data_IF_596027658610
#
_entry.id   IF_596027658610
#
_cell.length_a   1.000
_cell.length_b   1.000
_cell.length_c   1.000
_cell.angle_alpha   90.00
_cell.angle_beta   90.00
_cell.angle_gamma   90.00
#
_symmetry.space_group_name_H-M   'P 1'
#
loop_
_entity.id
_entity.type
_entity.pdbx_description
1 polymer ?
#
# COMPACT_ATOMS: atom_id res chain seq x y z
N UNK A 1 31.51 -7.66 -45.17
CA UNK A 1 30.54 -7.32 -44.58
C UNK A 1 29.66 -8.04 -44.11
N UNK A 2 29.53 -9.43 -44.24
CA UNK A 2 29.73 -10.98 -43.48
C UNK A 2 30.21 -10.93 -41.78
N UNK A 3 31.16 -10.63 -41.96
CA UNK A 3 31.85 -11.00 -40.38
C UNK A 3 32.11 -9.57 -39.32
N UNK A 4 32.02 -8.80 -39.87
CA UNK A 4 31.04 -7.56 -39.38
C UNK A 4 30.00 -7.81 -38.29
N UNK A 5 29.13 -8.15 -39.06
CA UNK A 5 27.61 -8.26 -38.39
C UNK A 5 27.67 -9.84 -37.70
N UNK A 6 28.86 -10.42 -37.99
CA UNK A 6 28.81 -12.03 -36.91
C UNK A 6 29.72 -11.55 -35.81
N UNK A 7 30.64 -10.48 -35.88
CA UNK A 7 30.89 -9.89 -34.85
C UNK A 7 30.04 -8.91 -33.52
N UNK A 8 29.26 -7.89 -34.17
CA UNK A 8 28.42 -7.43 -33.64
C UNK A 8 27.68 -7.80 -33.05
N UNK A 9 26.88 -9.12 -34.05
CA UNK A 9 25.86 -10.11 -33.03
C UNK A 9 26.76 -11.07 -31.73
N UNK A 10 27.94 -11.17 -32.28
CA UNK A 10 28.42 -11.45 -30.60
C UNK A 10 28.56 -10.71 -29.32
N UNK A 11 29.04 -9.56 -30.02
CA UNK A 11 28.92 -8.54 -28.89
C UNK A 11 27.72 -7.92 -28.08
N UNK A 12 26.59 -7.72 -29.27
CA UNK A 12 25.12 -8.12 -28.85
C UNK A 12 24.80 -8.82 -27.26
N UNK A 13 24.71 -10.16 -27.88
CA UNK A 13 24.80 -11.31 -26.80
C UNK A 13 25.26 -11.29 -25.76
N UNK A 14 26.87 -11.36 -25.99
CA UNK A 14 27.90 -11.47 -24.62
C UNK A 14 27.54 -10.16 -24.06
N UNK A 15 26.73 -8.72 -24.20
CA UNK A 15 26.25 -7.77 -23.25
C UNK A 15 25.01 -8.00 -22.74
N UNK A 16 23.97 -8.54 -23.75
CA UNK A 16 22.95 -8.83 -23.05
C UNK A 16 23.08 -10.20 -22.31
N UNK A 17 24.07 -11.19 -22.14
CA UNK A 17 24.15 -12.22 -20.94
C UNK A 17 24.92 -11.26 -19.59
N UNK A 18 26.01 -10.65 -20.30
CA UNK A 18 26.38 -9.73 -18.79
C UNK A 18 25.42 -8.97 -17.87
N UNK A 19 24.04 -8.55 -18.90
CA UNK A 19 23.04 -7.80 -17.78
C UNK A 19 22.13 -8.81 -17.60
N UNK A 20 21.75 -9.86 -18.00
CA UNK A 20 21.11 -10.83 -17.33
C UNK A 20 21.62 -11.52 -16.18
N UNK A 21 23.00 -11.52 -15.84
CA UNK A 21 23.67 -11.99 -14.54
C UNK A 21 23.12 -11.41 -13.50
N UNK A 22 22.71 -10.67 -13.69
CA UNK A 22 22.58 -9.74 -11.75
C UNK A 22 21.07 -10.12 -11.49
N UNK A 23 20.50 -11.01 -12.28
CA UNK A 23 19.32 -11.25 -11.62
C UNK A 23 19.19 -13.08 -11.59
N UNK A 24 20.09 -13.52 -12.04
CA UNK A 24 20.09 -15.11 -11.82
C UNK A 24 21.00 -15.58 -10.85
N UNK A 25 22.08 -14.67 -10.03
CA UNK A 25 22.94 -14.65 -8.72
C UNK A 25 22.77 -14.19 -7.45
N UNK A 26 21.75 -13.44 -7.32
CA UNK A 26 21.65 -12.80 -6.02
C UNK A 26 20.52 -13.87 -5.37
N UNK A 27 20.38 -14.74 -5.04
CA UNK A 27 19.22 -15.84 -4.06
C UNK A 27 19.01 -15.18 -3.13
N UNK A 28 19.58 -14.39 -2.22
CA UNK A 28 18.39 -13.14 -1.45
C UNK A 28 17.62 -12.43 -1.28
N UNK A 29 16.77 -12.83 -1.37
CA UNK A 29 15.47 -11.90 -0.98
C UNK A 29 15.76 -10.82 -0.76
N UNK A 30 15.35 -9.59 -1.22
CA UNK A 30 15.44 -8.25 -0.97
C UNK A 30 15.11 -7.87 0.44
N UNK A 31 14.08 -8.10 0.99
CA UNK A 31 13.29 -8.44 2.07
C UNK A 31 13.82 -10.01 3.20
N UNK A 32 13.83 -9.07 4.45
CA UNK A 32 14.04 -10.56 5.21
C UNK A 32 12.74 -10.47 5.90
N UNK A 33 12.66 -11.83 5.90
CA UNK A 33 11.30 -12.46 6.26
C UNK A 33 11.32 -12.57 8.12
N UNK A 34 12.58 -12.51 9.13
CA UNK A 34 12.75 -12.83 10.02
C UNK A 34 13.42 -11.47 10.50
N UNK A 35 13.62 -11.60 11.99
CA UNK A 35 14.37 -10.51 12.17
C UNK A 35 15.24 -10.98 13.23
N UNK A 36 16.73 -11.00 13.94
CA UNK A 36 17.52 -11.67 14.30
C UNK A 36 17.43 -11.41 15.96
N UNK A 37 16.92 -9.96 16.16
CA UNK A 37 16.20 -10.90 17.46
C UNK A 37 14.44 -10.65 18.08
N UNK A 38 14.54 -11.27 18.94
CA UNK A 38 12.98 -11.76 19.07
C UNK A 38 12.54 -10.20 19.21
N UNK A 39 11.42 -9.94 18.86
CA UNK A 39 10.63 -8.45 18.90
C UNK A 39 9.17 -8.71 19.63
N UNK A 40 9.12 -7.69 20.67
CA UNK A 40 7.97 -8.01 21.75
C UNK A 40 6.47 -9.05 21.20
N UNK A 41 6.11 -9.03 21.97
CA UNK A 41 4.47 -9.02 21.40
C UNK A 41 3.84 -7.43 21.19
N UNK A 42 2.95 -7.49 19.79
CA UNK A 42 2.53 -6.28 19.15
C UNK A 42 3.26 -5.98 17.63
N UNK A 43 3.13 -4.97 16.98
CA UNK A 43 3.12 -4.31 16.02
C UNK A 43 5.13 -3.59 16.52
N UNK A 44 5.87 -3.52 15.76
CA UNK A 44 7.11 -3.18 16.17
C UNK A 44 6.96 -1.91 15.48
N UNK A 45 7.77 -0.63 16.33
CA UNK A 45 8.24 0.14 15.02
C UNK A 45 9.51 0.44 15.16
N UNK A 46 10.36 0.31 13.97
CA UNK A 46 11.44 -0.33 13.32
C UNK A 46 12.50 0.94 13.80
N UNK A 47 11.87 2.36 13.53
CA UNK A 47 12.73 3.61 13.35
C UNK A 47 13.04 4.09 15.21
N UNK A 48 12.13 3.11 16.20
CA UNK A 48 12.88 3.06 17.77
C UNK A 48 14.11 2.65 17.68
N UNK A 49 14.66 1.74 16.78
CA UNK A 49 15.82 1.13 17.16
C UNK A 49 16.65 1.75 15.57
N UNK A 50 16.03 1.50 14.23
CA UNK A 50 16.95 1.97 13.20
C UNK A 50 16.63 3.38 13.14
N UNK A 51 17.29 4.65 13.64
CA UNK A 51 16.87 6.04 13.57
C UNK A 51 17.61 6.51 12.46
N UNK A 52 18.71 5.94 11.75
CA UNK A 52 19.19 6.60 10.22
C UNK A 52 19.92 5.45 9.30
N UNK A 53 19.38 4.03 9.68
CA UNK A 53 19.26 3.67 8.59
C UNK A 53 18.13 3.66 7.65
N UNK A 54 18.51 2.76 6.61
CA UNK A 54 17.42 2.41 5.48
C UNK A 54 17.59 1.26 5.43
N UNK A 55 16.09 0.20 5.24
CA UNK A 55 15.76 -1.02 4.87
C UNK A 55 16.29 -1.21 3.63
N UNK A 56 17.59 -2.49 4.07
CA UNK A 56 17.48 -3.30 2.72
C UNK A 56 16.43 -3.97 2.25
N UNK A 57 17.04 -3.62 0.83
CA UNK A 57 15.91 -3.95 -0.58
C UNK A 57 14.84 -2.91 -0.60
N UNK A 58 14.26 -2.32 0.56
CA UNK A 58 12.96 -0.94 0.15
C UNK A 58 13.99 0.23 -0.50
N UNK A 59 14.81 0.49 0.35
CA UNK A 59 16.40 1.75 -0.27
C UNK A 59 15.36 2.78 0.31
N UNK A 60 14.68 2.95 1.65
CA UNK A 60 13.91 3.61 2.23
C UNK A 60 14.31 3.90 3.69
N UNK A 61 14.50 4.87 4.41
CA UNK A 61 14.65 5.13 6.01
C UNK A 61 13.43 4.32 6.10
N UNK A 62 13.27 3.40 7.55
CA UNK A 62 12.79 2.63 8.60
C UNK A 62 11.77 3.87 8.40
N UNK A 63 11.81 4.76 9.08
CA UNK A 63 10.53 5.29 9.40
C UNK A 63 9.41 5.93 8.43
N UNK A 64 9.81 5.71 7.09
CA UNK A 64 9.05 5.83 6.12
C UNK A 64 7.91 4.90 6.66
N UNK A 65 7.98 3.70 6.70
CA UNK A 65 7.21 2.60 7.02
C UNK A 65 6.49 2.78 8.70
N UNK A 66 6.83 3.95 9.31
CA UNK A 66 6.06 3.84 10.46
C UNK A 66 4.46 4.70 9.94
N UNK A 67 3.07 3.59 10.47
CA UNK A 67 2.02 4.08 10.41
C UNK A 67 1.42 5.13 11.01
N UNK A 68 2.51 6.27 10.91
CA UNK A 68 1.38 7.13 11.51
C UNK A 68 -0.14 7.73 10.49
N UNK A 69 -0.83 8.67 10.80
CA UNK A 69 -1.75 8.55 10.13
C UNK A 69 -1.63 9.74 8.90
N UNK A 70 -0.37 10.26 8.38
CA UNK A 70 0.10 10.47 7.03
C UNK A 70 0.59 9.37 6.61
N UNK A 71 1.43 8.44 7.08
CA UNK A 71 1.69 7.00 5.86
C UNK A 71 0.06 5.93 5.28
N UNK A 72 -0.81 6.17 6.19
CA UNK A 72 -2.35 5.65 6.42
C UNK A 72 -3.09 6.09 5.03
N UNK A 73 -3.25 7.65 5.25
CA UNK A 73 -3.43 8.61 4.33
C UNK A 73 -2.48 8.14 2.86
N UNK A 74 -1.31 7.93 2.78
CA UNK A 74 -0.55 8.19 1.72
C UNK A 74 0.11 6.59 0.91
N UNK A 75 -0.23 6.07 1.65
CA UNK A 75 0.65 4.53 1.78
C UNK A 75 0.66 4.03 0.20
N UNK A 76 -0.97 4.35 -0.81
CA UNK A 76 -1.00 4.47 -2.02
C UNK A 76 0.24 4.75 -2.86
N UNK A 77 1.06 5.95 -2.35
CA UNK A 77 2.36 6.08 -2.83
C UNK A 77 2.87 4.99 -2.87
N UNK A 78 3.65 4.76 -1.90
CA UNK A 78 4.46 3.26 -1.39
C UNK A 78 3.77 2.25 -1.96
N UNK A 79 2.98 1.84 -1.98
CA UNK A 79 2.77 0.87 -2.62
C UNK A 79 2.60 0.47 -4.26
N UNK A 80 2.70 1.15 -4.86
CA UNK A 80 2.86 1.77 -6.01
C UNK A 80 4.12 2.01 -6.31
N UNK A 81 4.96 2.02 -5.78
CA UNK A 81 6.58 2.25 -6.07
C UNK A 81 6.44 0.55 -6.30
N UNK A 82 6.16 0.10 -4.76
CA UNK A 82 6.66 -1.87 -4.62
C UNK A 82 5.85 -1.76 -3.22
N UNK A 83 4.94 -2.66 -3.70
CA UNK A 83 4.17 -3.49 -2.91
C UNK A 83 4.73 -4.74 -2.14
N UNK A 84 6.14 -5.19 -2.30
CA UNK A 84 6.87 -6.35 -2.04
C UNK A 84 7.35 -6.24 -0.68
N UNK A 85 7.49 -4.75 -0.39
CA UNK A 85 8.17 -4.78 0.64
C UNK A 85 7.20 -4.56 2.08
N UNK A 86 5.54 -4.56 1.90
CA UNK A 86 4.38 -5.13 2.48
C UNK A 86 4.21 -6.05 2.87
N UNK A 87 5.13 -7.07 1.79
CA UNK A 87 4.52 -8.60 2.12
C UNK A 87 5.71 -9.28 3.03
N UNK A 88 6.69 -7.98 3.88
CA UNK A 88 7.94 -8.65 4.59
C UNK A 88 6.87 -8.63 6.35
N UNK A 89 6.22 -7.75 6.19
CA UNK A 89 5.36 -8.00 7.22
C UNK A 89 3.77 -7.89 7.15
N UNK A 90 3.09 -8.01 6.22
CA UNK A 90 1.72 -8.79 6.04
C UNK A 90 1.26 -8.99 4.75
N UNK A 91 0.23 -10.41 5.10
CA UNK A 91 -0.55 -10.62 3.92
C UNK A 91 -0.96 -9.48 3.22
N UNK A 92 -1.16 -10.61 1.44
CA UNK A 92 -1.72 -9.87 0.39
C UNK A 92 -3.16 -9.84 1.01
N UNK A 93 -3.95 -10.62 1.85
CA UNK A 93 -4.90 -10.74 2.53
C UNK A 93 -5.73 -9.39 3.09
N UNK A 94 -4.36 -8.25 3.72
CA UNK A 94 -4.50 -7.28 4.36
C UNK A 94 -4.74 -5.91 3.54
N UNK A 95 -3.91 -6.17 1.93
CA UNK A 95 -4.68 -5.21 1.14
C UNK A 95 -5.72 -5.93 0.64
N UNK A 96 -6.07 -6.72 0.50
CA UNK A 96 -7.47 -7.46 0.00
C UNK A 96 -8.71 -6.84 0.64
N UNK A 97 -8.68 -6.56 2.15
CA UNK A 97 -9.51 -5.99 2.81
C UNK A 97 -9.98 -4.73 2.83
N UNK A 98 -9.14 -3.98 1.93
CA UNK A 98 -9.36 -2.51 1.14
C UNK A 98 -9.23 -2.51 0.22
N UNK A 99 -8.68 -3.30 -1.03
CA UNK A 99 -8.52 -2.85 -2.21
C UNK A 99 -8.61 -4.46 -3.22
N UNK A 100 -9.34 -5.23 -2.68
CA UNK A 100 -10.10 -6.53 -3.10
C UNK A 100 -11.19 -5.85 -3.37
N UNK A 101 -11.43 -5.64 -4.85
CA UNK A 101 -13.02 -5.09 -5.48
C UNK A 101 -14.13 -6.14 -5.33
N UNK A 102 -13.76 -7.37 -4.76
CA UNK A 102 -14.78 -8.41 -4.46
C UNK A 102 -15.58 -8.67 -3.34
N UNK A 103 -15.20 -7.84 -2.35
CA UNK A 103 -15.79 -7.82 -0.81
C UNK A 103 -16.92 -7.49 -0.87
N UNK A 104 -18.40 -8.06 -0.67
CA UNK A 104 -19.71 -7.59 -0.94
C UNK A 104 -19.54 -6.17 0.53
N UNK A 105 -18.48 -5.74 1.43
CA UNK A 105 -18.60 -4.99 1.78
C UNK A 105 -17.40 -4.04 2.09
N UNK A 106 -17.69 -2.71 2.01
CA UNK A 106 -16.65 -1.80 1.75
C UNK A 106 -15.44 -1.23 3.19
N UNK A 107 -14.52 -1.13 3.09
CA UNK A 107 -13.62 -1.00 4.68
C UNK A 107 -14.34 -0.48 5.24
N UNK A 108 -15.10 0.83 5.49
CA UNK A 108 -15.83 1.58 6.05
C UNK A 108 -17.13 0.87 6.71
N UNK A 109 -17.13 -0.27 5.92
CA UNK A 109 -18.44 -1.24 6.65
C UNK A 109 -18.18 -2.21 7.39
N UNK A 110 -17.14 -2.88 6.80
CA UNK A 110 -16.46 -3.95 7.64
C UNK A 110 -15.85 -3.73 9.22
N UNK A 111 -15.25 -2.14 9.04
CA UNK A 111 -14.22 -1.90 10.05
C UNK A 111 -14.50 -0.08 10.29
N UNK A 112 -15.98 0.33 10.22
CA UNK A 112 -16.86 1.52 10.45
C UNK A 112 -16.81 1.64 12.06
N UNK A 113 -16.48 0.96 12.92
CA UNK A 113 -16.64 1.44 14.40
C UNK A 113 -15.12 2.08 14.65
N UNK A 114 -13.94 1.91 13.80
CA UNK A 114 -12.41 1.58 14.30
C UNK A 114 -12.51 3.25 14.39
N UNK A 115 -11.99 3.89 15.40
CA UNK A 115 -11.86 5.89 15.26
C UNK A 115 -10.44 5.94 14.73
N UNK A 116 -9.32 5.05 14.48
CA UNK A 116 -8.57 5.59 13.73
C UNK A 116 -8.60 5.55 12.13
N UNK A 117 -9.66 4.89 11.59
CA UNK A 117 -10.21 4.78 10.35
C UNK A 117 -10.94 6.33 10.00
N UNK A 118 -10.87 7.33 9.78
CA UNK A 118 -11.65 8.21 9.18
C UNK A 118 -12.36 7.92 7.91
N UNK A 119 -13.30 7.44 7.88
CA UNK A 119 -14.06 6.59 7.05
C UNK A 119 -15.83 7.08 7.37
N UNK A 120 -16.22 7.63 6.22
CA UNK A 120 -17.84 8.13 5.88
C UNK A 120 -19.12 7.11 6.53
N UNK A 121 -18.27 5.79 6.82
CA UNK A 121 -19.40 4.94 7.67
C UNK A 121 -19.63 4.82 8.81
N UNK A 122 -18.41 5.18 9.77
CA UNK A 122 -18.44 5.29 11.07
C UNK A 122 -20.01 4.76 11.76
N UNK A 123 -18.97 4.17 13.14
CA UNK A 123 -20.62 3.86 13.98
C UNK A 123 -21.70 5.39 13.96
N UNK A 124 -20.53 6.20 14.48
CA UNK A 124 -21.66 7.63 15.16
C UNK A 124 -22.08 8.06 13.58
N UNK A 125 -21.71 7.43 11.96
CA UNK A 125 -22.05 8.55 11.13
C UNK A 125 -23.39 9.21 10.99
N UNK A 126 -24.63 8.85 11.46
CA UNK A 126 -25.26 9.30 11.19
C UNK A 126 -25.72 10.76 12.59
N UNK A 127 -24.71 10.69 13.46
CA UNK A 127 -24.78 12.13 14.32
C UNK A 127 -23.86 13.59 13.18
N UNK A 128 -22.88 12.63 12.53
CA UNK A 128 -21.53 13.60 11.95
C UNK A 128 -21.95 13.66 10.70
N UNK A 129 -23.07 13.36 10.10
CA UNK A 129 -23.36 13.09 8.73
C UNK A 129 -23.46 14.50 8.15
N UNK A 130 -24.16 14.89 8.84
CA UNK A 130 -24.93 16.27 8.85
C UNK A 130 -23.80 17.37 8.72
N UNK A 131 -22.67 17.35 9.36
CA UNK A 131 -21.61 18.61 9.29
C UNK A 131 -20.71 17.72 8.43
N UNK A 132 -20.58 16.66 8.11
CA UNK A 132 -19.55 16.26 6.78
C UNK A 132 -20.21 16.87 5.52
N UNK A 133 -21.92 16.18 5.47
CA UNK A 133 -22.42 16.55 4.12
C UNK A 133 -22.35 18.33 3.88
N UNK A 134 -22.32 18.79 5.14
CA UNK A 134 -22.29 20.41 4.71
C UNK A 134 -20.81 20.85 4.76
N UNK A 135 -19.78 20.71 4.99
CA UNK A 135 -18.30 20.09 4.29
C UNK A 135 -17.85 20.00 3.24
N UNK A 136 -17.95 18.86 2.91
CA UNK A 136 -18.03 18.14 1.76
C UNK A 136 -18.81 16.87 1.31
N UNK A 137 -19.67 17.02 0.67
CA UNK A 137 -20.68 15.64 0.07
C UNK A 137 -20.17 15.03 -0.51
N UNK A 138 -19.01 15.40 -1.80
CA UNK A 138 -18.53 14.99 -2.98
C UNK A 138 -17.47 13.58 -2.40
N UNK A 139 -17.03 14.02 -1.35
CA UNK A 139 -16.57 12.84 -0.65
C UNK A 139 -17.71 11.54 -0.51
N UNK A 140 -18.72 11.53 -0.85
CA UNK A 140 -19.83 10.49 -0.60
C UNK A 140 -19.80 10.07 -2.28
N UNK A 141 -19.77 11.06 -3.12
CA UNK A 141 -20.14 10.93 -4.62
C UNK A 141 -19.74 9.44 -5.32
N UNK A 142 -18.43 9.31 -4.66
CA UNK A 142 -17.40 8.11 -5.51
C UNK A 142 -18.45 6.89 -5.43
N UNK A 143 -18.96 6.44 -4.28
CA UNK A 143 -19.72 5.84 -3.78
C UNK A 143 -21.12 5.94 -3.64
N UNK A 144 -21.47 6.70 -3.64
CA UNK A 144 -23.37 6.83 -4.00
C UNK A 144 -23.63 7.44 -4.70
N UNK A 145 -22.34 8.14 -5.88
CA UNK A 145 -23.73 8.88 -6.61
C UNK A 145 -24.10 10.40 -6.49
N UNK A 146 -24.83 11.10 -7.24
CA UNK A 146 -25.00 12.39 -6.96
C UNK A 146 -26.35 12.72 -5.58
N UNK A 147 -26.03 13.81 -5.16
CA UNK A 147 -26.74 14.72 -4.10
C UNK A 147 -28.54 14.17 -3.80
N UNK A 148 -28.96 13.08 -5.15
CA UNK A 148 -30.19 13.19 -5.18
C UNK A 148 -30.44 11.85 -5.76
N UNK A 149 -29.60 11.35 -5.19
CA UNK A 149 -30.05 9.47 -5.09
C UNK A 149 -31.03 9.25 -4.00
N UNK A 150 -31.75 8.11 -4.22
CA UNK A 150 -33.04 6.94 -3.53
C UNK A 150 -32.28 6.90 -1.77
N UNK A 151 -30.24 7.37 -1.58
CA UNK A 151 -29.91 7.39 -0.09
C UNK A 151 -30.36 8.24 0.70
N UNK A 152 -29.95 9.69 -0.12
CA UNK A 152 -30.34 10.65 0.59
C UNK A 152 -31.77 11.45 0.38
N UNK A 153 -32.56 11.05 -0.50
CA UNK A 153 -33.69 10.92 -0.20
C UNK A 153 -34.56 10.03 0.48
N UNK A 154 -33.87 9.09 1.35
CA UNK A 154 -35.34 8.54 2.16
C UNK A 154 -35.04 9.30 3.77
N UNK A 155 -34.56 10.09 3.88
CA UNK A 155 -34.34 11.24 5.17
C UNK A 155 -34.16 12.68 4.86
N UNK A 156 -33.90 13.46 3.40
CA UNK A 156 -33.75 14.45 3.19
C UNK A 156 -34.98 14.63 1.98
N UNK A 157 -35.79 14.89 2.05
CA UNK A 157 -37.07 15.55 1.13
C UNK A 157 -36.41 17.16 0.53
#
# INVERSE_FOLDING_TARGET
MARKNVLQLFAIALGLGILTACSLISPETSFAATHPQELGAGRPVCSECHSNDVAKGALKPYASFDHTPTFVKDHRFQAGQDSNTCASCHAQSFCADCHGGKVPMKPSIRLGDRPDRATPHRGDYMTLHRMEGKMDPSSCYTCHGRANNDKCAACHR
#
